data_IF_299441985337
#
_entry.id   IF_299441985337
#
_cell.length_a   1.000
_cell.length_b   1.000
_cell.length_c   1.000
_cell.angle_alpha   90.00
_cell.angle_beta   90.00
_cell.angle_gamma   90.00
#
_symmetry.space_group_name_H-M   'P 1'
#
loop_
_entity.id
_entity.type
_entity.pdbx_description
1 polymer ?
#
# COMPACT_ATOMS: atom_id res chain seq x y z
N UNK A 1 16.47 -0.01 -3.75
CA UNK A 1 16.54 -1.11 -2.17
C UNK A 1 15.03 -2.49 -2.45
N UNK A 2 15.41 -3.05 -2.42
CA UNK A 2 14.46 -4.77 -2.12
C UNK A 2 12.93 -4.30 -1.43
N UNK A 3 11.94 -4.53 -1.65
CA UNK A 3 10.80 -4.41 -0.37
C UNK A 3 11.05 -5.18 0.59
N UNK A 4 11.85 -7.00 0.20
CA UNK A 4 12.09 -7.74 0.91
C UNK A 4 13.12 -7.04 2.24
N UNK A 5 13.98 -6.28 1.91
CA UNK A 5 14.65 -5.51 2.58
C UNK A 5 13.99 -4.98 4.07
N UNK A 6 12.68 -4.11 3.61
CA UNK A 6 11.46 -3.70 4.58
C UNK A 6 10.91 -4.94 4.95
N UNK A 7 10.00 -6.14 4.29
CA UNK A 7 9.18 -6.79 4.52
C UNK A 7 9.69 -8.14 4.94
N UNK A 8 8.80 -8.98 5.34
CA UNK A 8 8.87 -10.61 6.25
C UNK A 8 8.43 -11.22 4.70
N UNK A 9 9.01 -11.90 4.10
CA UNK A 9 9.03 -12.27 3.50
C UNK A 9 7.46 -13.50 3.50
N UNK A 10 7.76 -14.39 4.88
CA UNK A 10 6.81 -15.03 5.45
C UNK A 10 5.27 -14.71 5.48
N UNK A 11 5.21 -13.43 5.94
CA UNK A 11 3.92 -12.63 6.38
C UNK A 11 4.12 -11.70 5.50
N UNK A 12 4.77 -10.98 4.76
CA UNK A 12 4.39 -9.75 3.72
C UNK A 12 4.07 -8.43 4.43
N UNK A 13 3.85 -8.69 6.30
CA UNK A 13 4.11 -7.45 6.92
C UNK A 13 5.38 -6.84 7.17
N UNK A 14 5.76 -5.51 7.25
CA UNK A 14 6.99 -4.78 7.72
C UNK A 14 7.72 -5.68 8.81
N UNK A 15 8.68 -5.51 8.73
CA UNK A 15 10.39 -5.90 9.60
C UNK A 15 9.66 -5.54 10.72
N UNK A 16 9.85 -6.27 11.62
CA UNK A 16 10.52 -5.51 13.32
C UNK A 16 11.30 -4.68 13.10
N UNK A 17 10.78 -3.45 14.53
CA UNK A 17 11.56 -2.29 14.48
C UNK A 17 13.36 -2.54 14.29
N UNK A 18 14.04 -3.14 14.84
CA UNK A 18 14.98 -3.61 15.00
C UNK A 18 15.65 -4.33 14.04
N UNK A 19 14.77 -4.98 12.94
CA UNK A 19 15.41 -5.09 11.33
C UNK A 19 15.29 -4.35 10.70
N UNK A 20 14.25 -3.38 10.26
CA UNK A 20 13.95 -2.06 9.84
C UNK A 20 14.86 -0.98 10.05
N UNK A 21 15.74 -1.27 11.16
CA UNK A 21 16.47 -0.31 11.89
C UNK A 21 18.11 -1.30 10.86
N UNK A 22 18.38 -1.84 11.59
CA UNK A 22 19.56 -2.37 10.23
C UNK A 22 19.29 -2.48 9.10
N UNK A 23 17.79 -2.80 8.32
CA UNK A 23 18.07 -3.01 7.17
C UNK A 23 18.41 -1.28 6.33
N UNK A 24 17.48 -0.14 7.36
CA UNK A 24 18.09 1.42 6.52
C UNK A 24 19.54 1.64 6.66
N UNK A 25 19.95 1.22 8.14
CA UNK A 25 20.90 1.43 8.20
C UNK A 25 22.64 0.59 7.57
N UNK A 26 22.06 -0.53 6.85
CA UNK A 26 22.95 -0.68 6.00
C UNK A 26 22.72 -0.57 3.99
N UNK A 27 21.22 0.41 4.36
CA UNK A 27 21.35 0.84 2.66
C UNK A 27 22.12 3.02 3.17
N UNK A 28 22.74 2.99 4.43
CA UNK A 28 23.01 4.24 4.50
C UNK A 28 21.94 5.73 5.12
N UNK A 29 20.80 5.63 5.13
CA UNK A 29 19.67 5.94 5.07
C UNK A 29 19.56 6.06 6.83
N UNK A 30 19.30 7.62 7.24
CA UNK A 30 19.08 8.31 7.96
C UNK A 30 17.73 8.18 8.96
N UNK A 31 17.58 8.60 9.78
CA UNK A 31 15.87 9.57 9.88
C UNK A 31 16.19 10.80 9.07
N UNK A 32 17.30 11.30 8.92
CA UNK A 32 17.13 12.81 8.34
C UNK A 32 17.68 12.66 6.20
N UNK A 33 18.07 11.79 6.08
CA UNK A 33 18.41 11.06 5.10
C UNK A 33 16.71 11.66 4.15
N UNK A 34 17.34 12.84 2.83
CA UNK A 34 16.32 12.91 2.10
C UNK A 34 16.06 11.40 1.22
N UNK A 35 14.87 10.73 0.56
CA UNK A 35 14.65 9.44 0.47
C UNK A 35 13.68 9.47 -1.17
N UNK A 36 14.05 9.50 -2.29
CA UNK A 36 13.30 9.48 -3.69
C UNK A 36 13.02 8.13 -4.08
N UNK A 37 12.03 7.84 -3.99
CA UNK A 37 11.47 6.05 -4.49
C UNK A 37 10.97 5.84 -5.88
N UNK A 38 10.79 5.70 -6.09
CA UNK A 38 10.75 4.92 -7.52
C UNK A 38 10.85 3.89 -7.94
N UNK A 39 9.78 3.14 -9.09
CA UNK A 39 9.88 1.48 -9.75
C UNK A 39 9.52 1.70 -10.95
N UNK A 40 9.66 0.80 -11.34
CA UNK A 40 9.31 0.66 -12.67
C UNK A 40 7.92 -0.26 -12.83
N UNK A 41 7.18 0.10 -14.28
CA UNK A 41 6.11 -0.57 -14.69
C UNK A 41 6.57 -1.84 -15.63
N UNK A 42 5.62 -2.93 -15.11
CA UNK A 42 5.86 -4.08 -15.95
C UNK A 42 4.91 -3.62 -17.60
N UNK A 43 5.58 -4.42 -18.60
CA UNK A 43 4.87 -3.99 -20.32
C UNK A 43 3.41 -4.83 -20.15
N UNK A 44 2.52 -4.66 -20.51
CA UNK A 44 1.69 -5.75 -20.72
C UNK A 44 1.83 -6.78 -20.86
N UNK A 45 1.24 -8.35 -20.77
CA UNK A 45 1.32 -8.61 -21.40
C UNK A 45 0.00 -8.67 -22.71
N UNK A 46 0.04 -9.27 -23.76
CA UNK A 46 -0.62 -9.27 -25.01
C UNK A 46 -2.07 -9.36 -25.14
N UNK A 47 -2.56 -10.27 -23.81
CA UNK A 47 -3.99 -10.10 -23.32
C UNK A 47 -4.49 -9.01 -22.08
N UNK A 48 -3.09 -8.37 -21.54
CA UNK A 48 -3.76 -7.15 -20.76
C UNK A 48 -4.20 -6.06 -21.28
N UNK A 49 -5.10 -6.24 -20.71
CA UNK A 49 -6.28 -4.68 -21.13
C UNK A 49 -5.60 -3.42 -20.58
N UNK A 50 -4.92 -3.03 -20.05
CA UNK A 50 -4.07 -2.16 -19.23
C UNK A 50 -2.78 -1.67 -19.52
N UNK A 51 -2.35 -0.70 -19.37
CA UNK A 51 -0.91 -0.19 -19.69
C UNK A 51 0.40 -1.27 -19.08
N UNK A 52 -0.05 -2.01 -18.39
CA UNK A 52 0.99 -3.02 -17.68
C UNK A 52 0.86 -3.05 -16.24
N UNK A 53 1.26 -3.96 -15.29
CA UNK A 53 1.18 -4.11 -13.89
C UNK A 53 2.14 -2.79 -13.66
N UNK A 54 1.53 -2.24 -12.43
CA UNK A 54 1.82 -1.28 -11.46
C UNK A 54 2.67 -2.36 -10.37
N UNK A 55 2.91 -3.02 -10.26
CA UNK A 55 4.10 -3.67 -9.08
C UNK A 55 5.30 -2.99 -8.94
N UNK A 56 5.62 -2.50 -9.50
CA UNK A 56 7.18 -2.32 -9.61
C UNK A 56 6.59 -0.94 -8.85
N UNK A 57 5.94 0.02 -8.80
CA UNK A 57 6.17 1.52 -8.71
C UNK A 57 5.28 1.21 -7.05
N UNK A 58 4.20 0.56 -6.98
CA UNK A 58 3.62 -0.32 -5.82
C UNK A 58 4.45 -0.55 -4.91
N UNK A 59 5.52 -1.00 -5.12
CA UNK A 59 6.52 -1.87 -4.19
C UNK A 59 7.44 -0.60 -3.87
N UNK A 60 7.74 0.66 -4.70
CA UNK A 60 8.48 1.47 -4.20
C UNK A 60 7.59 2.64 -2.99
N UNK A 61 6.21 2.49 -3.14
CA UNK A 61 5.06 3.06 -2.39
C UNK A 61 5.30 2.66 -1.16
N UNK A 62 5.33 1.33 -1.12
CA UNK A 62 5.28 0.43 -0.10
C UNK A 62 6.22 0.64 1.12
N UNK A 63 7.82 0.35 0.34
CA UNK A 63 8.70 1.16 0.86
C UNK A 63 8.74 2.50 1.32
N UNK A 64 8.63 3.47 0.57
CA UNK A 64 7.61 4.85 0.99
C UNK A 64 7.14 5.03 2.46
N UNK A 65 6.06 4.15 2.37
CA UNK A 65 5.38 4.06 3.45
C UNK A 65 6.01 3.30 4.86
N UNK A 66 6.51 2.04 4.50
CA UNK A 66 7.25 1.67 6.01
C UNK A 66 8.42 2.82 6.71
N UNK A 67 9.28 3.39 5.27
CA UNK A 67 9.97 4.77 5.85
C UNK A 67 10.00 5.60 6.70
N UNK A 68 7.95 5.80 6.18
CA UNK A 68 7.40 7.40 7.17
C UNK A 68 7.41 6.53 7.87
N UNK A 69 6.39 5.24 8.48
CA UNK A 69 6.64 4.57 9.52
C UNK A 69 7.84 4.66 10.73
N UNK A 70 8.84 4.45 9.76
CA UNK A 70 10.16 3.88 10.75
C UNK A 70 10.78 5.32 11.19
N UNK A 71 10.27 6.70 10.40
CA UNK A 71 10.81 7.69 11.00
C UNK A 71 11.70 8.32 9.83
N UNK A 72 11.59 8.22 8.79
CA UNK A 72 12.06 8.82 7.79
C UNK A 72 11.54 10.24 7.50
N UNK A 73 12.27 11.32 7.81
CA UNK A 73 11.24 12.46 7.69
C UNK A 73 11.43 12.62 6.21
N UNK A 74 11.76 12.87 5.18
CA UNK A 74 12.16 13.77 4.15
C UNK A 74 11.89 12.38 2.98
N UNK A 75 10.41 11.86 2.68
CA UNK A 75 10.20 10.49 1.66
C UNK A 75 9.44 11.06 0.46
N UNK A 76 9.92 10.97 -0.56
CA UNK A 76 9.01 11.81 -1.80
C UNK A 76 8.85 9.95 -2.43
N UNK A 77 8.06 10.20 -3.25
CA UNK A 77 7.76 9.27 -4.75
C UNK A 77 7.87 10.29 -6.06
N UNK A 78 8.13 9.75 -6.70
CA UNK A 78 8.22 9.87 -8.19
C UNK A 78 7.31 9.50 -9.16
N UNK A 79 6.40 10.36 -9.15
CA UNK A 79 4.77 10.42 -9.67
C UNK A 79 5.08 9.82 -10.84
N UNK A 80 4.59 8.65 -11.82
CA UNK A 80 4.69 7.29 -12.62
C UNK A 80 5.93 6.88 -12.81
N UNK A 81 6.73 6.73 -11.40
CA UNK A 81 8.01 6.22 -11.80
C UNK A 81 9.13 6.81 -12.59
N UNK A 82 10.25 5.13 -12.84
CA UNK A 82 11.13 5.30 -13.57
C UNK A 82 10.16 6.00 -15.61
N UNK A 83 9.31 5.41 -15.75
CA UNK A 83 9.25 5.94 -17.20
C UNK A 83 8.48 7.48 -17.11
N UNK A 84 8.11 7.73 -16.35
CA UNK A 84 7.78 9.16 -16.67
C UNK A 84 9.31 9.97 -16.17
N UNK A 85 10.46 9.86 -15.76
CA UNK A 85 11.67 9.89 -15.72
C UNK A 85 12.41 9.89 -17.45
N UNK A 86 12.36 9.13 -17.55
CA UNK A 86 12.83 8.64 -19.26
C UNK A 86 12.06 9.75 -19.87
N UNK A 87 10.41 9.65 -20.11
CA UNK A 87 10.19 10.56 -20.82
C UNK A 87 10.18 11.84 -20.55
N UNK A 88 10.20 12.42 -20.02
CA UNK A 88 10.79 13.56 -19.44
C UNK A 88 12.03 13.84 -20.30
N UNK A 89 12.84 12.76 -20.68
CA UNK A 89 14.63 12.97 -21.30
C UNK A 89 15.05 13.33 -20.44
N UNK A 90 15.15 12.98 -19.09
CA UNK A 90 16.43 12.98 -18.47
C UNK A 90 17.16 12.03 -18.23
N UNK A 91 18.68 12.31 -17.92
CA UNK A 91 19.48 11.01 -18.13
C UNK A 91 19.40 10.33 -16.83
N UNK A 92 19.69 8.64 -17.53
CA UNK A 92 19.78 7.54 -16.99
C UNK A 92 21.40 6.99 -16.84
N UNK A 93 22.07 6.53 -15.54
CA UNK A 93 22.52 6.07 -15.33
C UNK A 93 22.82 4.50 -15.32
N UNK A 94 23.42 4.01 -15.57
CA UNK A 94 23.77 2.14 -15.49
C UNK A 94 25.42 1.76 -14.40
N UNK A 95 25.89 3.02 -14.00
CA UNK A 95 26.15 2.41 -12.96
C UNK A 95 26.02 2.14 -11.19
N UNK A 96 26.52 1.21 -10.80
CA UNK A 96 26.17 0.64 -9.55
C UNK A 96 27.17 1.68 -8.59
N UNK A 97 26.12 2.75 -7.95
CA UNK A 97 26.77 3.22 -6.66
C UNK A 97 26.99 2.36 -5.46
N UNK A 98 27.96 2.16 -4.78
CA UNK A 98 27.77 1.11 -3.84
C UNK A 98 27.57 2.49 -2.93
N UNK A 99 26.53 1.47 -2.22
CA UNK A 99 25.57 2.44 -1.08
C UNK A 99 26.81 2.24 0.62
N UNK A 100 26.68 3.36 1.01
CA UNK A 100 27.39 3.59 2.32
C UNK A 100 26.90 3.00 3.57
N UNK A 101 26.67 1.94 4.16
CA UNK A 101 26.54 1.64 5.21
C UNK A 101 26.51 2.78 6.27
N UNK A 102 25.06 2.77 7.65
CA UNK A 102 26.07 3.92 8.62
C UNK A 102 25.86 3.04 9.76
N UNK A 103 25.88 3.42 10.87
CA UNK A 103 25.95 2.67 12.11
C UNK A 103 24.82 3.57 13.56
N UNK A 104 23.97 4.19 13.20
CA UNK A 104 22.95 5.03 13.84
C UNK A 104 22.22 5.68 12.92
N UNK A 105 20.58 5.27 12.61
CA UNK A 105 19.44 5.62 11.99
C UNK A 105 19.44 7.20 12.72
N UNK A 106 19.11 7.08 14.20
CA UNK A 106 18.97 8.60 14.45
C UNK A 106 17.96 8.42 15.49
N UNK A 107 17.28 7.65 15.22
CA UNK A 107 16.15 7.91 16.12
C UNK A 107 15.63 6.50 16.55
N UNK A 108 14.62 6.14 17.67
CA UNK A 108 13.93 5.04 17.49
C UNK A 108 12.95 4.48 16.40
N UNK A 109 12.43 3.58 16.24
CA UNK A 109 11.86 2.91 15.44
C UNK A 109 10.86 2.34 16.45
N UNK A 110 9.00 1.90 16.08
CA UNK A 110 8.49 3.43 14.77
C UNK A 110 8.44 4.95 15.36
N UNK A 111 8.68 6.07 14.63
CA UNK A 111 7.98 7.10 15.33
C UNK A 111 6.85 7.49 15.18
N UNK A 112 6.40 6.62 13.96
CA UNK A 112 5.18 6.90 13.66
C UNK A 112 3.86 5.46 13.61
N UNK A 113 3.62 4.79 14.90
CA UNK A 113 2.93 3.90 15.04
C UNK A 113 2.04 3.86 14.89
N UNK A 114 0.89 5.23 14.71
CA UNK A 114 -0.05 5.11 14.52
C UNK A 114 -0.59 5.40 13.05
N UNK A 115 0.00 4.97 12.22
CA UNK A 115 0.29 4.77 10.31
C UNK A 115 -0.38 3.27 10.22
N UNK A 116 0.01 2.93 11.02
CA UNK A 116 -0.27 0.82 11.00
C UNK A 116 -1.29 0.10 11.92
N UNK A 117 -1.94 -0.27 11.41
CA UNK A 117 -3.21 -1.25 12.33
C UNK A 117 -2.69 -2.74 11.80
N UNK A 118 -2.99 -2.97 13.28
CA UNK A 118 -2.90 -4.56 13.41
C UNK A 118 -4.17 -5.51 13.49
N UNK A 119 -4.15 -6.99 13.73
CA UNK A 119 -5.15 -7.26 13.68
C UNK A 119 -6.32 -6.98 15.08
N UNK A 120 -5.50 -6.67 16.20
CA UNK A 120 -6.31 -6.27 17.24
C UNK A 120 -7.30 -5.17 16.97
N UNK A 121 -6.84 -3.81 16.41
CA UNK A 121 -6.90 -2.71 16.61
C UNK A 121 -8.18 -3.07 14.90
N UNK A 122 -7.58 -3.49 13.83
CA UNK A 122 -8.47 -3.71 13.03
C UNK A 122 -10.01 -4.24 13.39
N UNK A 123 -9.56 -5.23 14.21
CA UNK A 123 -11.04 -5.69 15.42
C UNK A 123 -11.98 -4.36 15.78
N UNK A 124 -11.22 -3.62 16.61
CA UNK A 124 -11.34 -2.84 17.22
C UNK A 124 -12.17 -1.20 15.84
N UNK A 125 -11.46 -1.36 15.31
CA UNK A 125 -12.06 -0.47 14.16
C UNK A 125 -13.48 -1.21 13.48
N UNK A 126 -13.61 -1.98 13.14
CA UNK A 126 -14.74 -2.68 13.01
C UNK A 126 -15.80 -2.79 13.73
N UNK A 127 -15.44 -2.68 14.73
CA UNK A 127 -16.99 -2.57 16.14
C UNK A 127 -17.25 -0.72 16.24
N UNK A 128 -16.62 0.01 15.39
CA UNK A 128 -16.97 1.49 15.76
C UNK A 128 -17.59 1.85 14.92
N UNK A 129 -18.38 2.53 14.77
CA UNK A 129 -18.88 3.34 13.78
C UNK A 129 -18.26 5.11 13.37
N UNK A 130 -16.90 4.86 14.20
CA UNK A 130 -15.84 6.41 13.44
C UNK A 130 -14.94 5.73 13.07
N UNK A 131 -14.74 4.84 12.81
CA UNK A 131 -13.54 4.10 11.94
C UNK A 131 -14.01 2.66 10.80
N UNK A 132 -13.31 2.91 9.97
CA UNK A 132 -13.83 1.64 8.67
C UNK A 132 -12.77 1.27 8.49
N UNK A 133 -12.71 0.10 7.77
CA UNK A 133 -11.50 -0.98 7.06
C UNK A 133 -11.69 -0.81 5.62
N UNK A 134 -10.77 -0.40 4.75
CA UNK A 134 -11.33 0.06 3.07
C UNK A 134 -10.40 -0.94 2.25
N UNK A 135 -11.48 -1.41 2.17
CA UNK A 135 -10.53 -2.90 0.73
C UNK A 135 -10.13 -2.46 -0.39
N UNK A 136 -8.65 -1.96 -0.68
CA UNK A 136 -8.61 -1.87 -2.05
C UNK A 136 -7.81 -2.98 -2.85
N UNK A 137 -8.91 -3.75 -2.88
CA UNK A 137 -9.01 -4.96 -3.66
C UNK A 137 -10.13 -4.78 -5.17
N UNK A 138 -9.50 -5.43 -5.65
CA UNK A 138 -10.38 -5.66 -7.47
C UNK A 138 -11.84 -6.21 -6.53
N UNK A 139 -12.83 -5.99 -7.19
CA UNK A 139 -14.09 -6.94 -6.35
C UNK A 139 -14.59 -7.96 -6.78
N UNK A 140 -13.91 -8.61 -7.77
CA UNK A 140 -13.70 -10.43 -7.90
C UNK A 140 -13.08 -11.03 -6.57
N UNK A 141 -12.04 -9.83 -6.23
CA UNK A 141 -11.35 -10.57 -4.82
C UNK A 141 -12.22 -10.18 -3.97
N UNK A 142 -12.78 -8.96 -3.68
CA UNK A 142 -13.56 -8.19 -2.45
C UNK A 142 -15.05 -9.39 -2.42
N UNK A 143 -15.67 -9.72 -3.25
CA UNK A 143 -16.75 -10.61 -3.78
C UNK A 143 -16.09 -12.44 -3.38
N UNK A 144 -15.19 -12.89 -3.34
CA UNK A 144 -14.75 -13.98 -3.24
C UNK A 144 -14.93 -14.61 -4.46
N UNK A 145 -14.81 -14.44 -5.76
CA UNK A 145 -14.49 -15.08 -7.01
C UNK A 145 -13.08 -15.72 -7.00
N UNK A 146 -12.42 -14.63 -6.84
CA UNK A 146 -10.76 -14.97 -6.69
C UNK A 146 -10.32 -14.45 -5.43
N UNK A 147 -9.21 -14.80 -5.37
CA UNK A 147 -8.15 -14.73 -4.30
C UNK A 147 -6.95 -13.47 -4.79
N UNK A 148 -6.89 -13.43 -6.24
CA UNK A 148 -6.01 -12.25 -6.82
C UNK A 148 -4.47 -12.91 -6.26
N UNK A 149 -4.21 -13.62 -5.52
CA UNK A 149 -2.88 -14.22 -5.51
C UNK A 149 -2.60 -15.95 -5.75
N UNK A 150 -1.46 -15.94 -6.01
CA UNK A 150 -1.46 -17.49 -6.28
C UNK A 150 -0.58 -18.28 -4.84
N UNK A 151 -0.39 -17.13 -3.68
CA UNK A 151 0.11 -17.20 -2.56
C UNK A 151 -0.88 -17.34 -1.52
N UNK A 152 -2.31 -16.73 -1.69
CA UNK A 152 -2.96 -16.70 -0.94
C UNK A 152 -4.51 -17.59 -1.26
N UNK A 153 -4.42 -18.18 -0.57
CA UNK A 153 -5.92 -19.44 -1.24
C UNK A 153 -7.20 -18.85 -0.68
N UNK A 154 -7.52 -18.05 0.60
CA UNK A 154 -8.50 -18.15 0.84
C UNK A 154 -9.40 -16.80 0.27
N UNK A 155 -10.58 -17.13 -0.23
CA UNK A 155 -11.57 -16.50 -1.33
C UNK A 155 -12.09 -15.25 0.05
N UNK A 156 -12.28 -14.18 -0.52
CA UNK A 156 -13.69 -13.10 0.63
C UNK A 156 -13.06 -11.71 0.68
N UNK A 157 -13.74 -11.22 1.51
CA UNK A 157 -13.52 -10.34 2.43
C UNK A 157 -13.64 -10.04 4.06
N UNK A 158 -13.28 -9.02 4.92
CA UNK A 158 -13.47 -8.96 5.92
C UNK A 158 -14.74 -8.62 6.26
N UNK A 159 -15.73 -8.99 6.88
CA UNK A 159 -16.77 -8.50 7.29
C UNK A 159 -16.93 -7.28 7.78
N UNK A 160 -17.77 -6.33 7.40
CA UNK A 160 -17.80 -4.62 7.31
C UNK A 160 -16.59 -4.09 7.27
N UNK A 161 -16.33 -4.35 6.14
CA UNK A 161 -15.29 -3.73 5.44
C UNK A 161 -15.47 -3.20 3.82
N UNK A 162 -15.62 -1.77 4.06
CA UNK A 162 -15.98 -1.28 2.74
C UNK A 162 -15.03 -1.39 1.19
N UNK A 163 -15.36 -1.73 0.27
CA UNK A 163 -15.05 -1.43 -1.07
C UNK A 163 -14.48 -0.32 -1.75
N UNK A 164 -13.00 0.03 -1.45
CA UNK A 164 -12.36 1.02 -2.09
C UNK A 164 -12.10 1.22 -3.68
N UNK A 165 -12.38 0.07 -4.51
CA UNK A 165 -12.17 0.17 -5.93
C UNK A 165 -11.36 0.92 -5.98
N UNK A 166 -9.82 -0.12 -6.45
CA UNK A 166 -8.74 0.43 -6.86
C UNK A 166 -8.51 -0.15 -8.29
N UNK A 167 -8.70 -0.79 -8.51
CA UNK A 167 -8.77 -1.65 -9.83
C UNK A 167 -9.66 -2.92 -10.61
N UNK A 168 -8.88 -3.32 -11.37
CA UNK A 168 -9.69 -4.73 -12.26
C UNK A 168 -9.14 -6.02 -10.87
N UNK A 169 -7.63 -5.93 -10.91
CA UNK A 169 -7.31 -6.95 -10.33
C UNK A 169 -5.82 -6.86 -8.71
N UNK A 170 -5.33 -7.44 -8.94
CA UNK A 170 -4.29 -7.32 -7.31
C UNK A 170 -3.31 -6.80 -8.65
N UNK A 171 -2.52 -6.51 -9.13
CA UNK A 171 -1.49 -6.16 -9.96
C UNK A 171 -1.90 -4.66 -10.66
N UNK A 172 -3.24 -4.40 -10.96
CA UNK A 172 -3.77 -3.12 -11.64
C UNK A 172 -4.02 -2.19 -10.25
N UNK A 173 -4.45 -1.00 -10.73
CA UNK A 173 -4.60 0.08 -9.49
C UNK A 173 -5.26 1.82 -10.44
N UNK A 174 -5.68 1.10 -12.14
CA UNK A 174 -6.26 1.79 -12.88
C UNK A 174 -7.33 3.06 -12.30
N UNK A 175 -7.82 2.50 -11.11
CA UNK A 175 -8.96 3.64 -10.95
C UNK A 175 -8.36 4.88 -9.82
N UNK A 176 -7.08 4.55 -9.64
CA UNK A 176 -6.29 5.81 -9.34
C UNK A 176 -4.90 6.06 -9.92
N UNK A 177 -4.73 5.70 -10.80
CA UNK A 177 -3.96 6.05 -11.74
C UNK A 177 -4.03 6.44 -13.11
N UNK A 178 -3.44 7.08 -13.88
CA UNK A 178 -3.72 7.56 -15.41
C UNK A 178 -3.06 6.76 -16.43
N UNK A 179 -3.18 6.47 -17.58
CA UNK A 179 -3.03 5.87 -18.36
C UNK A 179 -1.07 5.68 -18.54
N UNK A 180 -0.55 6.81 -17.90
CA UNK A 180 0.83 7.02 -18.11
C UNK A 180 1.14 6.41 -16.53
N UNK A 181 0.31 6.23 -15.59
CA UNK A 181 1.09 5.31 -14.53
C UNK A 181 0.95 6.62 -13.33
N UNK A 182 0.86 7.78 -14.06
CA UNK A 182 0.82 9.17 -12.66
C UNK A 182 -0.32 8.85 -11.76
N UNK A 183 -0.21 9.32 -10.69
CA UNK A 183 -1.33 9.36 -9.53
C UNK A 183 -2.81 10.54 -10.16
N UNK A 184 -3.55 10.15 -9.66
CA UNK A 184 -4.92 10.79 -10.63
C UNK A 184 -5.08 11.74 -9.59
N UNK A 185 -5.65 13.13 -10.33
CA UNK A 185 -5.91 14.10 -9.47
C UNK A 185 -6.90 13.61 -8.40
N UNK A 186 -6.63 14.61 -6.91
CA UNK A 186 -7.02 14.10 -5.77
C UNK A 186 -8.25 13.92 -5.60
N UNK A 187 -8.97 15.06 -6.32
CA UNK A 187 -10.53 15.15 -6.59
C UNK A 187 -11.30 13.85 -7.55
N UNK A 188 -10.62 13.31 -8.28
CA UNK A 188 -11.37 12.02 -8.80
C UNK A 188 -11.40 10.78 -8.24
N UNK A 189 -9.84 10.39 -7.37
CA UNK A 189 -10.06 9.90 -6.41
C UNK A 189 -10.94 9.62 -5.27
N UNK A 190 -11.40 10.60 -4.93
CA UNK A 190 -12.17 11.26 -3.87
C UNK A 190 -13.45 11.10 -4.40
N UNK A 191 -13.99 11.33 -5.41
CA UNK A 191 -15.45 10.96 -5.66
C UNK A 191 -15.38 9.43 -6.17
N UNK A 192 -14.21 8.61 -6.55
CA UNK A 192 -14.54 6.95 -6.45
C UNK A 192 -15.18 7.27 -4.82
N UNK A 193 -14.38 7.20 -3.95
CA UNK A 193 -14.61 7.47 -2.29
C UNK A 193 -15.55 7.49 -1.82
N UNK A 194 -16.69 8.68 -2.46
CA UNK A 194 -17.65 9.55 -1.43
C UNK A 194 -18.82 8.84 -2.07
N UNK A 195 -18.45 7.89 -3.17
CA UNK A 195 -19.95 7.44 -4.12
C UNK A 195 -20.04 6.06 -2.72
N UNK A 196 -19.21 5.58 -2.53
CA UNK A 196 -19.11 4.21 -1.64
C UNK A 196 -19.25 4.92 0.23
N UNK A 197 -19.52 6.05 0.30
CA UNK A 197 -19.29 6.78 1.85
C UNK A 197 -17.81 6.44 2.54
N UNK A 198 -16.63 6.43 2.21
CA UNK A 198 -15.38 6.51 2.44
C UNK A 198 -14.99 8.43 2.24
N UNK A 199 -15.38 8.66 3.58
CA UNK A 199 -15.06 10.05 3.76
C UNK A 199 -14.14 10.51 4.91
N UNK A 200 -13.35 11.17 5.02
CA UNK A 200 -12.41 12.35 5.74
C UNK A 200 -12.83 12.14 7.25
N UNK A 201 -14.10 12.04 7.63
CA UNK A 201 -14.57 12.35 9.25
C UNK A 201 -14.51 11.30 9.45
N UNK A 202 -13.69 9.40 9.50
CA UNK A 202 -13.72 8.61 9.80
C UNK A 202 -12.46 8.36 10.06
N UNK A 203 -11.93 7.56 11.32
CA UNK A 203 -10.15 6.78 10.66
C UNK A 203 -10.52 5.50 9.87
N UNK A 204 -9.82 6.01 8.82
CA UNK A 204 -9.62 4.48 7.33
C UNK A 204 -8.55 3.90 7.40
N UNK A 205 -8.35 2.57 7.68
CA UNK A 205 -7.25 2.03 7.30
C UNK A 205 -7.46 1.28 6.22
N UNK A 206 -6.76 1.76 5.38
CA UNK A 206 -6.56 1.27 3.72
C UNK A 206 -5.70 -0.61 4.20
N UNK A 207 -6.54 -1.18 3.23
CA UNK A 207 -5.59 -2.83 2.92
C UNK A 207 -5.89 -3.24 1.54
N UNK A 208 -5.15 -4.46 1.45
CA UNK A 208 -5.14 -4.89 0.23
C UNK A 208 -5.04 -6.81 0.62
N UNK A 209 -4.47 -7.48 -0.11
CA UNK A 209 -4.20 -8.68 -0.16
C UNK A 209 -2.46 -8.71 1.03
N UNK A 210 -1.62 -7.45 0.80
CA UNK A 210 -0.36 -7.66 2.10
C UNK A 210 -0.19 -6.50 2.12
N UNK A 211 -0.38 -5.61 1.87
CA UNK A 211 -0.08 -3.62 2.38
C UNK A 211 0.05 -2.78 0.63
N UNK A 212 0.49 -3.78 0.00
CA UNK A 212 1.22 -2.76 -1.36
C UNK A 212 0.28 -1.94 -1.94
N UNK A 213 -1.03 -2.29 -2.53
CA UNK A 213 -2.06 -1.29 -3.13
C UNK A 213 -2.27 -0.74 -1.99
N UNK A 214 -3.02 -0.93 -0.88
CA UNK A 214 -2.92 -0.31 0.31
C UNK A 214 -2.41 0.97 0.53
N UNK A 215 -0.73 0.70 0.31
CA UNK A 215 0.06 2.09 0.75
C UNK A 215 -0.49 2.79 0.07
N UNK A 216 -0.59 2.88 -0.85
CA UNK A 216 -0.88 3.69 -2.66
C UNK A 216 -2.18 5.05 -2.13
N UNK A 217 -3.47 4.08 -1.57
CA UNK A 217 -4.71 4.63 -0.77
C UNK A 217 -4.65 4.68 0.17
N UNK A 218 -3.01 4.79 1.36
CA UNK A 218 -3.08 5.64 2.42
C UNK A 218 -2.20 7.03 1.94
N UNK A 219 -1.54 7.14 0.91
CA UNK A 219 -0.84 8.24 0.12
C UNK A 219 -1.82 8.85 -0.49
N UNK A 220 -2.57 8.82 -0.87
CA UNK A 220 -4.31 9.52 -1.76
C UNK A 220 -4.68 10.13 -0.61
N UNK A 221 -5.00 9.71 0.20
CA UNK A 221 -5.84 10.06 1.03
C UNK A 221 -4.93 10.94 2.28
N UNK A 222 -3.39 10.86 2.62
CA UNK A 222 -2.90 11.59 3.56
C UNK A 222 -2.18 12.33 2.47
N UNK A 223 -1.88 12.74 1.33
CA UNK A 223 -1.74 13.96 0.10
C UNK A 223 -3.00 15.07 0.32
N UNK A 224 -4.14 13.97 0.13
CA UNK A 224 -5.53 14.92 0.23
C UNK A 224 -5.32 15.76 1.40
N UNK A 225 -4.58 15.51 2.75
CA UNK A 225 -4.59 16.07 3.81
C UNK A 225 -5.72 15.31 4.81
N UNK A 226 -5.77 14.30 4.68
CA UNK A 226 -7.36 13.23 5.59
C UNK A 226 -6.64 13.00 7.21
N UNK A 227 -7.16 13.72 8.42
CA UNK A 227 -6.64 13.53 9.41
C UNK A 227 -6.25 12.31 9.91
N UNK A 228 -7.02 11.30 10.18
CA UNK A 228 -7.07 9.68 10.31
C UNK A 228 -6.95 8.89 9.39
N UNK A 229 -5.58 8.61 8.79
CA UNK A 229 -5.27 7.57 7.83
C UNK A 229 -4.10 6.45 7.70
N UNK A 230 -4.21 5.59 7.91
CA UNK A 230 -3.50 3.93 8.29
C UNK A 230 -3.41 3.12 7.18
N UNK A 231 -2.94 2.23 7.56
CA UNK A 231 -2.62 0.60 6.65
C UNK A 231 -2.72 -0.34 7.55
N UNK A 232 -3.66 -1.09 7.31
CA UNK A 232 -3.76 -2.25 7.93
C UNK A 232 -2.69 -3.04 7.32
N UNK A 233 -1.65 -3.67 7.84
CA UNK A 233 -0.62 -4.14 7.16
C UNK A 233 -0.68 -5.43 6.65
N UNK A 234 -1.15 -6.37 7.41
CA UNK A 234 -1.22 -7.51 7.68
C UNK A 234 -2.30 -8.06 6.16
N UNK A 235 -3.31 -7.14 5.80
CA UNK A 235 -4.31 -7.24 5.02
C UNK A 235 -5.48 -8.30 5.20
N UNK A 236 -5.42 -8.83 4.00
CA UNK A 236 -6.40 -10.02 3.75
C UNK A 236 -5.64 -11.49 3.85
N UNK A 237 -4.08 -10.89 3.83
CA UNK A 237 -3.62 -11.94 3.70
C UNK A 237 -3.26 -13.29 5.47
N UNK A 238 -2.90 -11.83 6.48
CA UNK A 238 -2.76 -12.25 7.50
C UNK A 238 -4.05 -12.43 8.11
N UNK A 239 -5.17 -11.49 7.86
CA UNK A 239 -6.56 -11.99 8.41
C UNK A 239 -7.11 -13.34 8.01
N UNK A 240 -7.13 -13.85 7.06
CA UNK A 240 -7.26 -15.17 6.32
C UNK A 240 -6.96 -16.02 6.98
N UNK A 241 -5.28 -15.77 7.14
CA UNK A 241 -4.77 -16.88 7.30
C UNK A 241 -5.11 -17.74 8.83
N UNK A 242 -5.67 -16.45 9.90
CA UNK A 242 -6.45 -17.12 10.90
C UNK A 242 -7.81 -17.36 11.17
N UNK A 243 -7.74 -19.35 11.52
CA UNK A 243 -9.25 -19.28 11.11
C UNK A 243 -10.45 -19.01 12.47
N UNK A 244 -9.98 -18.38 13.13
CA UNK A 244 -11.09 -17.39 14.16
C UNK A 244 -11.55 -16.22 13.24
N UNK A 245 -10.61 -15.69 12.44
CA UNK A 245 -11.13 -14.53 12.52
C UNK A 245 -12.49 -14.87 10.94
N UNK A 246 -13.55 -13.99 10.98
CA UNK A 246 -14.54 -14.35 10.53
C UNK A 246 -14.50 -13.66 8.58
N UNK A 247 -15.04 -14.37 7.73
CA UNK A 247 -14.67 -13.52 6.28
C UNK A 247 -16.23 -13.71 6.12
N UNK A 248 -16.57 -13.13 5.05
CA UNK A 248 -17.81 -13.56 4.23
C UNK A 248 -17.41 -13.57 2.19
N UNK A 249 -18.23 -14.11 1.87
CA UNK A 249 -18.03 -14.06 0.29
C UNK A 249 -19.45 -13.80 -0.71
N UNK A 250 -19.40 -13.62 -1.83
CA UNK A 250 -20.67 -13.04 -2.51
C UNK A 250 -20.61 -11.78 -2.48
N UNK A 251 -21.95 -10.99 -3.26
CA UNK A 251 -22.19 -9.89 -2.88
C UNK A 251 -22.46 -9.20 -2.10
N UNK A 252 -22.74 -8.21 -0.90
CA UNK A 252 -22.44 -7.83 -0.27
C UNK A 252 -23.96 -7.24 0.13
N UNK A 253 -24.91 -7.64 1.32
CA UNK A 253 -26.30 -7.45 1.09
C UNK A 253 -26.29 -5.80 1.02
N UNK A 254 -27.13 -5.41 -0.07
CA UNK A 254 -27.29 -3.73 0.02
C UNK A 254 -28.66 -3.09 1.48
N UNK A 255 -27.08 -2.61 1.90
CA UNK A 255 -27.67 -1.69 3.67
C UNK A 255 -29.05 -0.80 2.70
N UNK A 256 -30.22 -1.50 3.07
CA UNK A 256 -31.25 -0.72 2.51
C UNK A 256 -31.61 1.00 3.25
#
# INVERSE_FOLDING_TARGET
>A
MDTLALEAPETWNRRSPEELKVALEKHGITSDTTVVLYGKFMFPDNDDPFPGSAAGDIGAIRNAFIMMYAGVKDVRILNGGFQSWEDAGFEVSMDDVPKIPISNFGVSIPQKPELIVDIPEAKLMLASNEAELVSVRSWPEFIGEVSGYNYIEKKGRIPGAIFGNCGSDAYHMENYRNLDHTIREFHEVQAIWEEVGITPDKHLAFYCGTGWRGSEAFFNAWLMGWPRVSLFDGGWFEWSNDPSNPFETGEPNKIN
#
